data_IF_771834136935
#
_entry.id   IF_771834136935
#
_cell.length_a   1.000
_cell.length_b   1.000
_cell.length_c   1.000
_cell.angle_alpha   90.00
_cell.angle_beta   90.00
_cell.angle_gamma   90.00
#
_symmetry.space_group_name_H-M   'P 1'
#
loop_
_entity.id
_entity.type
_entity.pdbx_description
1 polymer ?
#
# COMPACT_ATOMS: atom_id res chain seq x y z
N UNK A 1 -4.78 -16.19 -13.41
CA UNK A 1 -5.54 -15.18 -13.07
C UNK A 1 -4.16 -14.63 -11.80
N UNK A 2 -4.05 -13.12 -11.88
CA UNK A 2 -3.71 -12.66 -11.13
C UNK A 2 -4.47 -12.73 -9.30
N UNK A 3 -3.97 -12.95 -8.54
CA UNK A 3 -4.79 -12.74 -6.83
C UNK A 3 -4.69 -11.29 -6.73
N UNK A 4 -6.28 -11.10 -6.35
CA UNK A 4 -6.48 -9.52 -6.02
C UNK A 4 -7.32 -9.06 -5.24
N UNK A 5 -7.86 -8.39 -4.45
CA UNK A 5 -8.47 -8.04 -3.16
C UNK A 5 -10.06 -7.71 -3.63
N UNK A 6 -11.13 -8.34 -3.13
CA UNK A 6 -12.11 -7.68 -3.57
C UNK A 6 -13.20 -8.22 -4.97
N UNK A 7 -13.45 -7.87 -5.70
CA UNK A 7 -14.28 -8.54 -6.94
C UNK A 7 -14.19 -7.10 -8.11
N UNK A 8 -14.05 -7.78 -9.59
CA UNK A 8 -14.42 -6.45 -9.88
C UNK A 8 -15.54 -5.75 -10.29
N UNK A 9 -17.08 -6.48 -9.92
CA UNK A 9 -18.14 -6.00 -10.16
C UNK A 9 -17.96 -5.53 -8.40
N UNK A 10 -17.26 -5.75 -7.01
CA UNK A 10 -17.25 -4.79 -5.75
C UNK A 10 -16.74 -3.22 -6.24
N UNK A 11 -15.52 -3.43 -6.85
CA UNK A 11 -14.86 -2.37 -7.37
C UNK A 11 -15.62 -1.16 -8.53
N UNK A 12 -16.65 -2.04 -9.69
CA UNK A 12 -17.39 -0.80 -10.30
C UNK A 12 -18.55 -0.56 -9.28
N UNK A 13 -19.42 -1.25 -8.33
CA UNK A 13 -20.44 -0.47 -7.74
C UNK A 13 -19.20 0.36 -6.67
N UNK A 14 -18.29 0.48 -6.30
CA UNK A 14 -17.63 1.24 -5.63
C UNK A 14 -17.06 2.57 -6.07
N UNK A 15 -16.68 2.25 -7.18
CA UNK A 15 -16.40 3.39 -8.27
C UNK A 15 -17.50 4.14 -8.97
N UNK A 16 -18.54 3.84 -9.12
CA UNK A 16 -19.77 4.23 -10.05
C UNK A 16 -20.20 4.80 -8.61
N UNK A 17 -20.43 4.86 -7.63
CA UNK A 17 -20.94 5.19 -6.08
C UNK A 17 -19.87 6.56 -6.52
N UNK A 18 -18.88 6.68 -6.71
CA UNK A 18 -17.69 8.07 -6.58
C UNK A 18 -17.99 8.77 -8.03
N UNK A 19 -18.68 8.35 -9.14
CA UNK A 19 -18.41 8.89 -9.91
C UNK A 19 -17.02 9.25 -11.29
N UNK A 20 -16.18 8.00 -10.73
CA UNK A 20 -15.18 7.71 -11.32
C UNK A 20 -15.05 7.55 -12.60
N UNK A 21 -15.56 7.97 -13.65
CA UNK A 21 -15.23 8.29 -14.77
C UNK A 21 -14.34 7.09 -15.71
N UNK A 22 -12.86 7.34 -15.13
CA UNK A 22 -12.02 6.53 -15.48
C UNK A 22 -12.42 4.95 -15.19
N UNK A 23 -12.35 4.57 -14.40
CA UNK A 23 -13.03 3.29 -14.57
C UNK A 23 -14.39 2.86 -14.92
N UNK A 24 -15.24 3.28 -14.67
CA UNK A 24 -16.50 2.90 -15.80
C UNK A 24 -15.85 3.11 -17.65
N UNK A 25 -14.52 3.86 -18.05
CA UNK A 25 -14.44 3.55 -19.01
C UNK A 25 -13.56 2.44 -19.40
N UNK A 26 -13.07 1.42 -18.19
CA UNK A 26 -11.91 0.84 -18.22
C UNK A 26 -12.65 -0.55 -19.07
N UNK A 27 -11.55 -1.69 -19.86
CA UNK A 27 -12.04 -3.25 -19.85
C UNK A 27 -11.68 -3.72 -18.57
N UNK A 28 -12.39 -5.03 -18.59
CA UNK A 28 -12.69 -5.95 -17.63
C UNK A 28 -10.28 -6.34 -17.43
N UNK A 29 -10.48 -6.85 -18.70
CA UNK A 29 -9.04 -6.99 -18.15
C UNK A 29 -8.41 -6.26 -17.57
N UNK A 30 -8.28 -4.54 -17.63
CA UNK A 30 -7.64 -3.30 -17.57
C UNK A 30 -7.83 -3.44 -15.73
N UNK A 31 -9.18 -3.50 -15.83
CA UNK A 31 -9.69 -3.66 -14.12
C UNK A 31 -8.83 -4.52 -13.27
N UNK A 32 -8.70 -6.28 -13.64
CA UNK A 32 -8.34 -6.94 -12.90
C UNK A 32 -6.71 -6.26 -12.84
N UNK A 33 -6.17 -6.16 -14.10
CA UNK A 33 -4.48 -5.79 -13.79
C UNK A 33 -4.25 -4.81 -13.07
N UNK A 34 -5.27 -3.37 -12.70
CA UNK A 34 -5.31 -2.70 -12.02
C UNK A 34 -5.43 -3.34 -10.69
N UNK A 35 -6.12 -3.93 -10.43
CA UNK A 35 -6.64 -4.70 -8.92
C UNK A 35 -5.30 -5.51 -8.54
N UNK A 36 -4.53 -6.36 -9.37
CA UNK A 36 -3.63 -6.89 -9.01
C UNK A 36 -2.46 -5.91 -8.21
N UNK A 37 -2.39 -5.41 -9.52
CA UNK A 37 -0.78 -4.26 -8.79
C UNK A 37 -1.49 -3.35 -7.71
N UNK A 38 -2.63 -2.60 -7.38
CA UNK A 38 -3.42 -2.50 -6.11
C UNK A 38 -2.89 -3.08 -4.70
N UNK A 39 -3.42 -4.77 -5.30
CA UNK A 39 -3.15 -5.55 -4.14
C UNK A 39 -1.81 -5.62 -3.54
N UNK A 40 -0.72 -5.98 -4.45
CA UNK A 40 0.49 -6.08 -4.28
C UNK A 40 0.89 -4.84 -2.94
N UNK A 41 0.28 -3.76 -4.03
CA UNK A 41 1.04 -2.25 -3.25
C UNK A 41 0.02 -2.65 -1.71
N UNK A 42 -0.84 -2.46 -1.02
CA UNK A 42 -1.29 -2.96 -0.26
C UNK A 42 -0.97 -4.21 1.11
N UNK A 43 -0.90 -4.82 0.45
CA UNK A 43 0.37 -5.84 1.01
C UNK A 43 1.81 -5.91 0.87
N UNK A 44 2.55 -5.05 0.52
CA UNK A 44 3.73 -4.01 0.56
C UNK A 44 3.60 -2.86 1.96
N UNK A 45 2.06 -2.62 2.04
CA UNK A 45 2.24 -1.53 3.58
C UNK A 45 2.12 -2.56 4.51
N UNK A 46 1.81 -3.48 4.70
CA UNK A 46 2.24 -4.01 6.27
C UNK A 46 3.15 -4.53 6.36
N UNK A 47 4.54 -4.26 5.64
CA UNK A 47 5.91 -4.01 5.91
C UNK A 47 6.44 -2.60 5.76
N UNK A 48 5.95 -1.98 6.10
CA UNK A 48 6.83 -0.36 6.33
C UNK A 48 7.34 -0.08 7.79
N UNK A 49 8.07 0.58 7.73
CA UNK A 49 8.71 1.01 9.31
C UNK A 49 8.77 2.57 9.20
N UNK A 50 7.19 2.52 9.72
CA UNK A 50 6.69 4.27 9.91
C UNK A 50 8.06 5.18 10.68
N UNK A 51 8.52 4.55 12.05
CA UNK A 51 9.52 4.44 13.40
C UNK A 51 10.61 2.95 13.22
N UNK A 52 11.32 4.10 13.48
CA UNK A 52 12.69 3.17 13.62
C UNK A 52 12.37 2.25 14.55
N UNK A 53 12.44 0.66 14.49
CA UNK A 53 11.94 -0.34 15.20
C UNK A 53 10.73 -0.92 15.10
N UNK A 54 9.66 -0.18 14.72
CA UNK A 54 8.68 -0.62 14.71
C UNK A 54 7.74 -1.04 13.27
N UNK A 55 6.94 -2.07 12.95
CA UNK A 55 6.72 -2.13 11.98
C UNK A 55 5.21 -2.36 11.77
N UNK A 56 4.14 -1.58 11.02
CA UNK A 56 2.92 -1.33 10.18
C UNK A 56 2.43 -2.80 10.13
N UNK A 57 1.59 -3.47 10.72
CA UNK A 57 1.58 -4.58 10.35
C UNK A 57 0.08 -5.27 10.11
N UNK A 58 -0.80 -5.76 9.38
CA UNK A 58 -2.05 -6.38 9.25
C UNK A 58 -1.85 -7.44 11.05
N UNK A 59 -3.23 -7.13 11.97
CA UNK A 59 -3.24 -7.94 12.42
C UNK A 59 -3.59 -9.27 12.30
N UNK A 60 -3.63 -10.41 13.77
CA UNK A 60 -3.37 -11.54 13.31
C UNK A 60 -2.10 -12.49 12.67
N UNK A 61 -2.83 -13.73 12.39
CA UNK A 61 -1.79 -14.44 10.93
C UNK A 61 -2.76 -14.93 10.04
N UNK A 62 -2.01 -14.98 9.06
CA UNK A 62 -2.23 -15.52 7.48
C UNK A 62 -2.79 -17.14 7.65
N UNK A 63 -4.48 -17.45 7.48
CA UNK A 63 -4.64 -18.85 7.40
C UNK A 63 -3.83 -19.96 6.62
N UNK A 64 -3.56 -19.25 5.18
CA UNK A 64 -2.71 -20.62 4.59
C UNK A 64 -1.41 -19.87 4.54
N UNK A 65 -1.07 -19.78 5.68
CA UNK A 65 0.98 -19.69 6.22
C UNK A 65 1.97 -18.62 5.10
N UNK A 66 2.79 -19.91 4.47
CA UNK A 66 3.51 -18.76 3.94
C UNK A 66 2.96 -19.38 2.32
N UNK A 67 2.13 -20.18 2.27
CA UNK A 67 1.56 -20.60 0.52
C UNK A 67 0.06 -19.48 0.35
N UNK A 68 0.01 -18.99 1.09
CA UNK A 68 -1.37 -17.54 1.08
C UNK A 68 -0.25 -16.88 0.24
N UNK A 69 -0.31 -16.25 -0.54
CA UNK A 69 -0.03 -15.47 -1.61
C UNK A 69 -0.48 -13.71 -0.94
N UNK A 70 -1.56 -13.77 -1.31
CA UNK A 70 -1.90 -12.31 -0.26
C UNK A 70 -1.87 -12.42 1.40
N UNK A 71 -1.99 -11.14 1.71
CA UNK A 71 -2.15 -11.17 3.35
C UNK A 71 -3.28 -11.62 4.24
N UNK A 72 -4.43 -11.36 3.56
CA UNK A 72 -5.67 -11.54 3.90
C UNK A 72 -6.21 -13.18 3.06
N UNK A 73 -7.35 -13.85 3.69
CA UNK A 73 -7.64 -13.88 4.93
C UNK A 73 -6.62 -14.19 6.43
N UNK A 74 -6.85 -13.86 7.46
CA UNK A 74 -6.01 -13.98 9.18
C UNK A 74 -6.85 -14.55 9.31
N UNK A 75 -6.47 -15.09 10.71
CA UNK A 75 -6.94 -15.58 12.20
C UNK A 75 -6.37 -15.23 12.96
N UNK A 76 -6.83 -14.57 14.05
CA UNK A 76 -6.46 -14.19 15.48
C UNK A 76 -6.61 -12.35 14.81
N UNK A 77 -6.95 -11.65 13.81
CA UNK A 77 -7.44 -10.69 13.72
C UNK A 77 -8.31 -10.20 14.33
N UNK A 78 -7.62 -8.76 14.89
CA UNK A 78 -8.87 -7.52 15.93
C UNK A 78 -8.41 -6.85 15.00
N UNK A 79 -9.43 -5.42 14.79
CA UNK A 79 -9.57 -4.21 14.43
C UNK A 79 -8.78 -3.28 16.07
N UNK A 80 -8.79 -2.25 15.35
CA UNK A 80 -8.15 -1.03 16.62
C UNK A 80 -9.41 -1.15 17.68
N UNK A 81 -10.72 -1.47 17.56
CA UNK A 81 -11.40 -1.15 18.61
C UNK A 81 -11.30 -2.29 19.69
N UNK A 82 -10.94 -3.82 19.23
CA UNK A 82 -10.63 -5.06 20.05
C UNK A 82 -11.78 -5.94 19.47
N UNK A 83 -12.64 -5.78 18.00
CA UNK A 83 -13.45 -6.67 17.67
C UNK A 83 -12.91 -7.80 16.85
N UNK A 84 -13.21 -8.79 16.88
CA UNK A 84 -12.40 -9.95 16.01
C UNK A 84 -12.74 -9.59 14.75
N UNK A 85 -11.82 -9.92 13.90
CA UNK A 85 -12.23 -10.35 12.27
C UNK A 85 -12.13 -11.37 12.02
N UNK A 86 -13.44 -11.76 11.40
CA UNK A 86 -13.76 -13.00 10.78
C UNK A 86 -12.66 -13.75 9.96
N UNK A 87 -11.92 -15.15 10.38
CA UNK A 87 -10.75 -15.72 9.77
C UNK A 87 -11.31 -16.18 8.21
N UNK A 88 -11.95 -16.47 7.76
CA UNK A 88 -12.63 -16.49 6.19
C UNK A 88 -12.42 -15.63 5.33
N UNK A 89 -12.78 -14.23 5.99
CA UNK A 89 -12.91 -13.16 5.35
C UNK A 89 -11.66 -12.56 4.85
N UNK A 90 -11.99 -11.13 4.06
CA UNK A 90 -10.82 -10.61 3.55
C UNK A 90 -11.52 -8.85 3.98
N UNK A 91 -11.47 -8.31 5.13
CA UNK A 91 -12.06 -7.17 5.79
C UNK A 91 -12.14 -6.15 4.57
N UNK A 92 -13.58 -5.21 4.53
CA UNK A 92 -13.77 -4.30 3.86
C UNK A 92 -13.22 -2.84 3.55
N UNK A 93 -12.19 -2.87 4.78
CA UNK A 93 -10.89 -1.75 4.51
C UNK A 93 -10.16 -2.01 3.39
N UNK A 94 -9.76 -3.51 3.26
CA UNK A 94 -8.76 -4.15 2.68
C UNK A 94 -9.32 -3.39 1.02
N UNK A 95 -10.55 -4.00 1.01
CA UNK A 95 -11.07 -4.31 -0.66
C UNK A 95 -11.18 -2.89 -0.68
N UNK A 96 -11.79 -1.95 -0.12
CA UNK A 96 -12.07 -0.45 -0.66
C UNK A 96 -10.03 -0.06 -0.91
N UNK A 97 -9.52 -0.04 0.11
CA UNK A 97 -8.34 -0.10 -0.07
C UNK A 97 -7.56 -0.12 -1.54
N UNK A 98 -8.01 -1.50 -2.05
CA UNK A 98 -7.39 -2.29 -2.86
C UNK A 98 -7.79 -1.29 -4.05
N UNK A 99 -9.39 -0.72 -4.21
CA UNK A 99 -10.16 -0.17 -5.36
C UNK A 99 -9.17 0.94 -5.70
N UNK A 100 -9.14 2.16 -4.65
CA UNK A 100 -8.83 3.32 -4.07
C UNK A 100 -6.81 2.98 -4.75
N UNK A 101 -6.39 2.11 -5.11
CA UNK A 101 -5.77 1.83 -5.72
C UNK A 101 -5.27 1.54 -7.13
N UNK A 102 -6.68 0.15 -7.16
CA UNK A 102 -6.69 0.17 -8.31
C UNK A 102 -6.85 0.99 -9.63
N UNK A 103 -8.06 2.34 -9.24
CA UNK A 103 -7.85 3.40 -10.14
C UNK A 103 -6.70 4.52 -10.23
N UNK A 104 -6.08 3.92 -9.38
CA UNK A 104 -4.61 4.76 -9.67
C UNK A 104 -3.67 3.97 -10.56
N UNK A 105 -3.48 2.78 -10.52
CA UNK A 105 -3.03 1.93 -11.13
C UNK A 105 -3.67 1.64 -12.81
N UNK A 106 -4.76 2.12 -12.87
CA UNK A 106 -5.50 2.39 -13.89
C UNK A 106 -4.85 3.08 -14.72
N UNK A 107 -5.09 4.58 -14.15
CA UNK A 107 -4.84 5.71 -14.79
C UNK A 107 -3.19 5.79 -15.19
N UNK A 108 -2.38 5.36 -14.32
CA UNK A 108 -0.74 4.90 -14.68
C UNK A 108 -0.30 4.16 -13.96
N UNK A 109 -0.36 2.75 -14.62
CA UNK A 109 0.31 1.56 -14.35
C UNK A 109 1.75 1.72 -13.41
N UNK A 110 2.45 1.10 -12.43
CA UNK A 110 3.42 1.33 -11.96
C UNK A 110 3.52 2.35 -11.06
N UNK A 111 2.78 3.18 -10.51
CA UNK A 111 2.17 4.40 -9.78
C UNK A 111 2.64 4.01 -8.43
N UNK A 112 1.97 3.33 -7.79
CA UNK A 112 2.16 2.69 -6.47
C UNK A 112 3.68 2.27 -6.01
N UNK A 113 3.92 1.24 -6.90
CA UNK A 113 5.37 0.78 -6.72
C UNK A 113 6.41 1.12 -8.39
N UNK A 114 7.04 2.49 -7.89
CA UNK A 114 7.79 2.69 -8.88
C UNK A 114 9.23 2.04 -8.83
N UNK A 115 9.80 1.98 -9.71
CA UNK A 115 11.48 1.12 -9.42
C UNK A 115 12.53 2.29 -9.70
N UNK A 116 13.51 2.89 -8.22
CA UNK A 116 14.13 3.59 -8.54
C UNK A 116 15.24 3.23 -8.88
N UNK A 117 15.90 4.02 -9.23
CA UNK A 117 17.12 3.78 -10.18
C UNK A 117 18.45 4.87 -9.63
N UNK A 118 19.04 4.73 -8.88
CA UNK A 118 19.99 5.83 -7.90
C UNK A 118 20.70 6.66 -9.43
N UNK A 119 21.30 5.92 -10.01
CA UNK A 119 22.30 6.53 -10.82
C UNK A 119 21.52 6.88 -11.62
N UNK A 120 19.60 7.38 -12.00
CA UNK A 120 19.42 8.55 -12.59
C UNK A 120 19.37 10.04 -12.03
N UNK A 121 19.73 9.87 -10.98
CA UNK A 121 19.79 11.02 -9.81
C UNK A 121 20.56 12.18 -9.78
N UNK A 122 21.93 11.61 -10.65
CA UNK A 122 23.23 12.69 -10.51
C UNK A 122 22.60 13.43 -12.16
N UNK A 123 22.45 14.78 -12.00
CA UNK A 123 21.38 15.59 -13.24
C UNK A 123 23.01 16.47 -13.83
N UNK A 124 24.02 16.60 -12.38
CA UNK A 124 25.09 17.43 -12.82
C UNK A 124 25.73 17.44 -11.71
N UNK A 125 27.49 16.62 -11.53
CA UNK A 125 28.60 17.37 -10.88
C UNK A 125 29.42 18.15 -11.20
N UNK A 126 29.76 19.47 -10.59
CA UNK A 126 30.74 20.00 -11.11
C UNK A 126 31.40 20.52 -10.02
N UNK A 127 32.80 19.70 -10.05
CA UNK A 127 33.86 20.22 -8.80
C UNK A 127 34.22 21.70 -9.04
N UNK A 128 34.05 22.99 -8.62
CA UNK A 128 34.89 24.09 -8.86
C UNK A 128 33.63 24.90 -7.71
N UNK A 129 34.13 26.38 -7.34
CA UNK A 129 34.04 26.44 -6.05
C UNK A 129 32.61 27.18 -5.51
N UNK A 130 31.60 26.51 -5.15
CA UNK A 130 30.35 26.67 -4.17
C UNK A 130 29.45 27.23 -5.17
N UNK A 131 28.47 26.42 -5.67
CA UNK A 131 26.69 26.82 -5.80
C UNK A 131 26.02 25.94 -4.87
N UNK A 132 25.57 26.48 -3.37
CA UNK A 132 24.17 25.72 -2.81
C UNK A 132 22.86 26.31 -3.28
N UNK A 133 22.26 25.33 -4.14
CA UNK A 133 20.50 25.26 -4.19
C UNK A 133 20.27 24.79 -3.11
N UNK A 134 19.20 25.17 -2.56
CA UNK A 134 18.32 24.69 -1.49
C UNK A 134 17.33 23.93 -2.20
N UNK A 135 16.68 22.38 -1.86
CA UNK A 135 16.00 21.46 -1.91
C UNK A 135 14.47 22.62 -2.12
N UNK A 136 13.62 22.59 -3.79
CA UNK A 136 12.61 23.39 -4.14
C UNK A 136 11.34 22.31 -2.97
N UNK A 137 10.11 22.74 -2.89
CA UNK A 137 9.20 21.70 -2.31
C UNK A 137 8.71 20.50 -3.10
N UNK A 138 9.58 20.51 -4.65
CA UNK A 138 9.49 19.67 -5.21
C UNK A 138 10.45 18.46 -5.51
N UNK A 139 11.36 19.17 -4.96
CA UNK A 139 12.92 18.06 -4.57
C UNK A 139 12.56 17.13 -3.20
N UNK A 140 11.65 16.66 -2.68
CA UNK A 140 11.35 15.22 -1.50
C UNK A 140 11.74 14.19 -2.23
N UNK A 141 12.73 14.11 -3.55
CA UNK A 141 12.76 12.55 -4.38
C UNK A 141 14.16 11.68 -3.89
N UNK A 142 14.80 12.05 -2.69
CA UNK A 142 15.61 11.84 -1.96
C UNK A 142 15.79 10.83 -1.20
N UNK A 143 14.57 10.43 -0.82
CA UNK A 143 13.87 9.17 -0.09
C UNK A 143 13.68 7.81 -0.86
N UNK A 144 13.80 6.94 -1.04
CA UNK A 144 12.82 5.31 -1.72
C UNK A 144 11.32 5.41 -1.47
N UNK A 145 11.08 6.17 -0.96
CA UNK A 145 9.50 6.20 -0.20
C UNK A 145 8.52 5.97 -1.16
N UNK A 146 7.81 4.58 -1.19
CA UNK A 146 6.66 4.08 -1.88
C UNK A 146 5.19 5.31 -1.85
N UNK A 147 5.12 5.65 -2.44
CA UNK A 147 3.94 6.84 -2.56
C UNK A 147 3.01 6.54 -1.07
N UNK A 148 3.04 7.90 -0.31
CA UNK A 148 1.85 7.73 0.68
C UNK A 148 0.93 8.32 0.25
N UNK A 149 -0.44 7.29 -0.21
CA UNK A 149 -1.67 7.39 -0.38
C UNK A 149 -2.48 7.76 0.66
N UNK A 150 -3.13 9.14 1.17
CA UNK A 150 -3.51 9.68 2.29
C UNK A 150 -4.92 8.87 1.96
N UNK A 151 -5.46 8.82 1.21
CA UNK A 151 -6.76 7.70 1.36
C UNK A 151 -7.23 6.53 1.51
N UNK A 152 -5.93 5.40 1.44
CA UNK A 152 -5.48 4.13 1.06
C UNK A 152 -5.22 4.40 2.64
N UNK A 153 -4.64 4.78 3.70
CA UNK A 153 -4.29 5.36 4.35
C UNK A 153 -5.08 5.26 5.42
N UNK A 154 -6.24 6.18 5.07
CA UNK A 154 -7.09 6.29 6.17
C UNK A 154 -7.78 5.29 6.18
N UNK A 155 -8.04 4.68 5.51
CA UNK A 155 -9.07 3.60 5.04
C UNK A 155 -8.73 1.94 5.69
N UNK A 156 -7.23 1.55 5.57
CA UNK A 156 -6.60 0.65 6.43
C UNK A 156 -6.35 1.08 8.16
N UNK A 157 -6.09 2.14 8.30
CA UNK A 157 -6.18 3.27 9.28
C UNK A 157 -6.52 2.16 10.76
N UNK A 158 -7.91 1.95 10.16
CA UNK A 158 -8.61 0.99 11.94
C UNK A 158 -7.93 -0.22 11.70
N UNK A 159 -7.58 -1.05 10.92
CA UNK A 159 -7.07 -2.51 10.95
C UNK A 159 -6.08 -2.33 11.01
N UNK A 160 -5.21 -1.83 11.07
CA UNK A 160 -3.74 -1.58 10.99
C UNK A 160 -3.13 -1.61 12.19
N UNK A 161 -2.11 -2.40 13.22
CA UNK A 161 -1.61 -2.64 13.73
C UNK A 161 0.19 -2.03 14.12
N UNK A 162 0.48 -1.19 14.82
CA UNK A 162 1.90 -0.67 15.24
C UNK A 162 2.52 -1.90 16.38
N UNK A 163 3.73 -2.83 15.57
CA UNK A 163 4.61 -3.84 16.22
C UNK A 163 5.70 -3.38 16.56
N UNK A 164 5.86 -2.61 17.64
CA UNK A 164 7.35 -2.16 18.11
C UNK A 164 7.99 -3.57 18.94
N UNK A 165 8.30 -4.38 18.26
CA UNK A 165 9.94 -5.22 19.26
C UNK A 165 10.37 -4.60 20.50
N UNK A 166 10.11 -4.93 21.58
CA UNK A 166 10.88 -4.22 22.40
C UNK A 166 12.43 -4.75 22.38
N UNK A 167 13.20 -3.26 22.90
CA UNK A 167 14.61 -3.81 22.38
C UNK A 167 14.91 -4.53 23.39
N UNK A 168 15.91 -5.79 22.81
CA UNK A 168 16.28 -7.09 22.96
C UNK A 168 16.96 -7.31 24.51
N UNK A 169 17.63 -5.88 24.65
CA UNK A 169 17.93 -5.90 26.40
C UNK A 169 17.53 -4.18 26.62
N UNK A 170 16.74 -4.41 28.25
CA UNK A 170 16.73 -3.28 28.79
C UNK A 170 17.63 -2.72 29.69
N UNK A 171 18.66 -2.13 29.54
CA UNK A 171 19.85 -2.44 30.57
C UNK A 171 19.13 -1.46 31.58
N UNK A 172 18.51 -1.41 32.86
CA UNK A 172 18.21 -1.19 34.23
C UNK A 172 19.42 -0.88 35.12
#
# INVERSE_FOLDING_TARGET
MADYYGTVAGADAYHTARGNAAWAAATQADKEAALARASAYIDGLGTQLPVTGCVLSFPGRKVGGRDQALQWPRTGATDRNGDPIDSGSVPREVEQASYEGALRELVKPGSLNPDYVASKAVKRAKVGPLETEFFGPDDVDGQPNKPVVGIINDILAPIMVLRCPLPAVVVV
#
